data_IF_305666407135
#
_entry.id   IF_305666407135
#
_cell.length_a   1.000
_cell.length_b   1.000
_cell.length_c   1.000
_cell.angle_alpha   90.00
_cell.angle_beta   90.00
_cell.angle_gamma   90.00
#
_symmetry.space_group_name_H-M   'P 1'
#
loop_
_entity.id
_entity.type
_entity.pdbx_description
1 polymer ?
#
# COMPACT_ATOMS: atom_id res chain seq x y z
N UNK A 1 24.13 -24.49 -31.37
CA UNK A 1 22.86 -24.52 -30.90
C UNK A 1 22.79 -24.97 -29.24
N UNK A 2 23.60 -24.82 -28.34
CA UNK A 2 24.12 -25.25 -27.19
C UNK A 2 23.57 -24.25 -26.14
N UNK A 3 22.04 -23.68 -25.85
CA UNK A 3 22.22 -23.24 -24.62
C UNK A 3 20.89 -24.02 -23.78
N UNK A 4 22.00 -24.07 -22.39
CA UNK A 4 21.52 -25.26 -21.61
C UNK A 4 20.04 -25.38 -21.02
N UNK A 5 19.57 -26.42 -20.57
CA UNK A 5 18.65 -26.86 -20.08
C UNK A 5 17.72 -25.86 -19.07
N UNK A 6 19.01 -25.85 -18.31
CA UNK A 6 18.46 -24.92 -17.11
C UNK A 6 18.20 -23.35 -16.63
N UNK A 7 17.99 -22.73 -18.31
CA UNK A 7 17.61 -21.44 -18.48
C UNK A 7 16.12 -20.97 -18.75
N UNK A 8 15.57 -22.69 -19.06
CA UNK A 8 14.18 -22.82 -19.12
C UNK A 8 13.38 -21.39 -18.39
N UNK A 9 12.91 -20.51 -18.41
CA UNK A 9 12.20 -19.51 -17.55
C UNK A 9 11.03 -19.95 -16.87
N UNK A 10 11.55 -20.80 -15.74
CA UNK A 10 10.41 -21.86 -14.88
C UNK A 10 9.87 -20.64 -13.88
N UNK A 11 10.40 -19.25 -14.14
CA UNK A 11 8.96 -18.19 -13.26
C UNK A 11 8.74 -17.26 -14.17
N UNK A 12 7.94 -17.55 -15.55
CA UNK A 12 6.83 -17.13 -16.37
C UNK A 12 5.74 -17.08 -15.48
N UNK A 13 5.67 -16.67 -14.35
CA UNK A 13 4.50 -16.12 -13.60
C UNK A 13 3.80 -15.37 -14.27
N UNK A 14 2.65 -15.95 -15.09
CA UNK A 14 2.34 -14.46 -16.15
C UNK A 14 1.45 -13.59 -15.14
N UNK A 15 2.02 -12.38 -15.03
CA UNK A 15 1.10 -11.71 -14.56
C UNK A 15 0.22 -11.17 -14.40
N UNK A 16 -1.23 -12.15 -13.65
CA UNK A 16 -1.94 -11.88 -13.87
C UNK A 16 -2.74 -10.19 -13.54
N UNK A 17 -2.71 -9.55 -14.53
CA UNK A 17 -2.48 -8.57 -14.29
C UNK A 17 -3.84 -7.76 -13.96
N UNK A 18 -3.56 -7.85 -12.45
CA UNK A 18 -5.24 -7.64 -11.49
C UNK A 18 -4.88 -5.95 -12.18
N UNK A 19 -6.68 -5.82 -12.60
CA UNK A 19 -6.53 -4.45 -12.55
C UNK A 19 -7.14 -3.81 -11.55
N UNK A 20 -7.16 -2.29 -11.63
CA UNK A 20 -6.69 -1.63 -10.75
C UNK A 20 -7.97 -1.74 -9.64
N UNK A 21 -8.84 -1.92 -10.07
CA UNK A 21 -10.63 -2.34 -9.84
C UNK A 21 -10.17 -3.73 -8.49
N UNK A 22 -9.61 -5.07 -9.22
CA UNK A 22 -9.90 -6.06 -9.02
C UNK A 22 -8.77 -6.51 -7.85
N UNK A 23 -7.49 -5.69 -7.60
CA UNK A 23 -6.55 -5.99 -6.99
C UNK A 23 -6.29 -4.74 -6.03
N UNK A 24 -6.06 -3.40 -6.34
CA UNK A 24 -6.04 -2.49 -5.42
C UNK A 24 -7.07 -2.06 -4.43
N UNK A 25 -8.20 -1.68 -5.56
CA UNK A 25 -9.04 -0.67 -5.08
C UNK A 25 -10.02 -2.21 -3.45
N UNK A 26 -10.27 -3.08 -3.82
CA UNK A 26 -11.12 -4.28 -3.37
C UNK A 26 -9.77 -4.35 -2.03
N UNK A 27 -9.20 -4.59 -2.26
CA UNK A 27 -7.57 -4.97 -0.82
C UNK A 27 -7.81 -3.74 -0.24
N UNK A 28 -7.62 -2.79 -0.81
CA UNK A 28 -7.72 -1.37 0.42
C UNK A 28 -8.85 -1.13 0.94
N UNK A 29 -10.01 -1.27 0.32
CA UNK A 29 -11.24 -0.74 0.83
C UNK A 29 -11.50 -2.37 1.80
N UNK A 30 -11.35 -3.26 1.81
CA UNK A 30 -11.34 -4.27 2.86
C UNK A 30 -10.33 -4.05 3.84
N UNK A 31 -9.16 -3.67 4.16
CA UNK A 31 -8.55 -3.34 4.98
C UNK A 31 -9.23 -2.34 5.76
N UNK A 32 -9.01 -0.77 5.61
CA UNK A 32 -9.40 0.20 6.05
C UNK A 32 -10.74 -0.13 6.43
N UNK A 33 -11.80 -0.85 5.75
CA UNK A 33 -13.61 -1.24 6.25
C UNK A 33 -13.17 -1.90 7.47
N UNK A 34 -12.32 -2.93 7.65
CA UNK A 34 -11.92 -4.18 8.94
C UNK A 34 -11.34 -3.55 9.75
N UNK A 35 -10.26 -2.25 9.46
CA UNK A 35 -9.49 -1.77 10.84
C UNK A 35 -10.52 -0.91 11.80
N UNK A 36 -11.73 0.06 10.81
CA UNK A 36 -12.53 1.10 11.86
C UNK A 36 -13.63 0.20 12.20
N UNK A 37 -14.42 -0.56 11.95
CA UNK A 37 -15.49 -1.68 11.69
C UNK A 37 -15.73 -2.27 12.99
N UNK A 38 -14.60 -3.41 13.17
CA UNK A 38 -13.92 -4.23 14.04
C UNK A 38 -13.17 -3.77 15.30
N UNK A 39 -12.27 -2.88 15.17
CA UNK A 39 -11.49 -1.77 16.36
C UNK A 39 -11.89 -1.12 17.28
N UNK A 40 -13.02 0.09 16.52
CA UNK A 40 -12.70 1.05 16.92
C UNK A 40 -13.92 1.97 17.10
N UNK A 41 -14.86 2.26 16.03
CA UNK A 41 -16.35 2.45 15.97
C UNK A 41 -17.33 2.18 17.08
N UNK A 42 -16.96 0.94 17.33
CA UNK A 42 -17.86 0.63 18.83
C UNK A 42 -17.53 1.58 19.84
N UNK A 43 -16.30 1.83 20.30
CA UNK A 43 -15.64 2.44 21.39
C UNK A 43 -15.96 3.98 21.09
N UNK A 44 -15.22 4.51 20.20
CA UNK A 44 -15.12 6.17 19.59
C UNK A 44 -16.40 6.28 19.75
N UNK A 45 -17.49 5.73 19.36
CA UNK A 45 -19.19 6.26 19.55
C UNK A 45 -19.79 6.36 21.06
N UNK A 46 -19.63 5.05 21.37
CA UNK A 46 -19.77 5.16 22.75
C UNK A 46 -19.17 6.31 23.61
N UNK A 47 -18.30 6.82 23.45
CA UNK A 47 -17.92 7.48 24.80
C UNK A 47 -17.61 9.36 23.81
N UNK A 48 -16.99 9.34 22.53
CA UNK A 48 -16.96 10.19 22.05
C UNK A 48 -18.21 11.30 21.19
N UNK A 49 -19.07 10.37 21.10
CA UNK A 49 -20.62 10.90 20.56
C UNK A 49 -20.20 10.51 18.85
N UNK A 50 -21.42 10.16 18.21
CA UNK A 50 -21.18 10.01 16.60
C UNK A 50 -20.98 11.08 15.95
N UNK A 51 -21.23 12.61 15.86
CA UNK A 51 -20.58 13.72 15.39
C UNK A 51 -18.81 13.95 15.11
N UNK A 52 -18.51 13.06 16.40
CA UNK A 52 -17.06 13.59 16.55
C UNK A 52 -16.27 12.46 15.85
N UNK A 53 -17.38 11.08 16.29
CA UNK A 53 -16.15 9.98 15.00
C UNK A 53 -16.63 10.51 13.57
N UNK A 54 -17.68 10.40 13.29
CA UNK A 54 -17.88 11.32 11.62
C UNK A 54 -16.59 12.68 11.33
N UNK A 55 -16.19 13.34 12.03
CA UNK A 55 -15.25 14.30 11.65
C UNK A 55 -13.68 13.81 12.08
N UNK A 56 -13.60 12.62 12.80
CA UNK A 56 -11.75 12.05 12.83
C UNK A 56 -12.15 10.80 11.67
N UNK A 57 -13.18 10.69 11.41
CA UNK A 57 -13.17 9.75 9.27
C UNK A 57 -13.19 10.41 8.71
N UNK A 58 -13.37 11.67 8.27
CA UNK A 58 -13.47 12.41 7.13
C UNK A 58 -11.61 13.48 7.06
N UNK A 59 -11.57 13.45 8.52
CA UNK A 59 -10.15 13.95 8.87
C UNK A 59 -8.59 12.89 8.39
N UNK A 60 -8.93 11.34 8.68
CA UNK A 60 -8.35 10.58 8.23
C UNK A 60 -8.53 10.12 7.06
N UNK A 61 -9.50 10.12 6.59
CA UNK A 61 -9.56 10.19 5.06
C UNK A 61 -8.72 11.16 3.38
N UNK A 62 -8.88 12.80 4.59
CA UNK A 62 -8.05 13.91 3.92
C UNK A 62 -6.73 13.13 4.01
N UNK A 63 -6.20 12.67 5.11
CA UNK A 63 -4.52 12.52 5.33
C UNK A 63 -3.99 11.52 4.28
N UNK A 64 -5.44 10.40 4.30
CA UNK A 64 -4.75 9.54 3.27
C UNK A 64 -4.98 9.82 1.66
N UNK A 65 -6.35 10.56 1.40
CA UNK A 65 -5.63 11.31 0.04
C UNK A 65 -4.86 11.91 -0.46
N UNK A 66 -4.26 12.85 0.29
CA UNK A 66 -2.94 13.61 0.24
C UNK A 66 -1.83 12.64 -0.22
N UNK A 67 -1.61 11.40 1.22
CA UNK A 67 -0.53 10.79 0.71
C UNK A 67 -0.27 9.95 -0.31
N UNK A 68 -1.72 9.10 -0.77
CA UNK A 68 -1.94 8.83 -2.17
C UNK A 68 -1.76 9.48 -3.23
N UNK A 69 -1.97 10.68 -3.09
CA UNK A 69 -1.85 11.82 -4.29
C UNK A 69 -0.09 11.62 -3.67
N UNK A 70 0.40 11.95 -3.20
CA UNK A 70 1.69 12.56 -3.40
C UNK A 70 2.59 10.90 -3.69
N UNK A 71 2.15 9.94 -3.46
CA UNK A 71 2.62 8.61 -4.11
C UNK A 71 2.24 8.67 -5.49
N UNK A 72 1.77 8.77 -6.06
CA UNK A 72 1.35 8.75 -7.49
C UNK A 72 2.40 9.31 -8.56
N UNK A 73 1.90 11.03 -7.58
CA UNK A 73 3.05 11.52 -8.27
C UNK A 73 4.68 11.43 -8.57
N UNK A 74 4.87 10.67 -7.27
CA UNK A 74 6.42 10.29 -7.47
C UNK A 74 6.49 9.09 -8.38
N UNK A 75 4.84 7.79 -8.36
CA UNK A 75 5.59 6.94 -9.25
C UNK A 75 5.45 7.50 -10.42
N UNK A 76 4.65 8.28 -11.09
CA UNK A 76 4.87 9.25 -12.58
C UNK A 76 6.44 9.65 -12.67
N UNK A 77 6.90 9.64 -11.83
CA UNK A 77 8.41 10.43 -12.06
C UNK A 77 9.65 9.76 -12.05
N UNK A 78 9.06 7.99 -11.25
CA UNK A 78 10.00 7.29 -10.96
C UNK A 78 9.46 6.10 -12.42
N UNK A 79 10.29 5.29 -13.23
CA UNK A 79 10.06 4.40 -14.13
C UNK A 79 10.34 3.08 -12.77
N UNK A 80 8.83 2.85 -12.83
CA UNK A 80 8.90 1.24 -11.90
C UNK A 80 9.38 0.37 -12.40
N UNK A 81 10.25 -0.17 -11.87
CA UNK A 81 10.93 -1.49 -12.15
C UNK A 81 9.96 -2.43 -10.93
N UNK A 82 9.62 -4.20 -11.56
CA UNK A 82 9.02 -4.97 -10.79
C UNK A 82 9.16 -5.32 -9.35
N UNK A 83 9.33 -3.99 -8.05
CA UNK A 83 9.82 -4.23 -7.25
C UNK A 83 8.97 -3.60 -5.98
N UNK A 84 7.56 -3.07 -6.72
CA UNK A 84 7.01 -2.67 -5.73
C UNK A 84 7.00 -1.70 -4.78
N UNK A 85 6.45 -1.22 -3.44
CA UNK A 85 6.77 0.25 -2.75
C UNK A 85 7.93 0.56 -1.99
N UNK A 86 8.58 -0.88 -1.86
CA UNK A 86 10.01 -0.98 -1.38
C UNK A 86 11.07 -0.31 -2.22
N UNK A 87 11.01 -0.92 -3.11
CA UNK A 87 12.00 -0.16 -4.72
C UNK A 87 11.23 1.05 -4.62
N UNK A 88 9.93 1.21 -5.31
CA UNK A 88 9.39 3.20 -5.26
C UNK A 88 10.57 4.02 -3.97
N UNK A 89 10.29 3.40 -2.33
CA UNK A 89 10.86 4.29 -1.50
C UNK A 89 12.62 4.25 -1.47
N UNK A 90 13.11 3.40 -2.09
CA UNK A 90 14.89 2.98 -2.02
C UNK A 90 15.31 4.10 -3.14
N UNK A 91 14.72 4.12 -4.11
CA UNK A 91 15.03 5.10 -5.31
C UNK A 91 14.51 6.55 -4.95
N UNK A 92 13.33 7.21 -3.81
CA UNK A 92 13.35 8.07 -3.81
C UNK A 92 14.15 8.72 -2.56
N UNK A 93 13.78 8.17 -1.58
CA UNK A 93 14.30 8.27 -0.28
C UNK A 93 16.36 7.94 -0.36
N UNK A 94 16.96 7.09 -0.72
CA UNK A 94 17.59 6.70 -1.01
C UNK A 94 17.56 4.93 0.37
N UNK A 95 18.76 4.23 -0.24
CA UNK A 95 18.64 2.94 0.15
C UNK A 95 19.16 3.21 2.11
N UNK A 96 19.73 3.87 2.69
CA UNK A 96 19.41 4.02 4.16
C UNK A 96 18.20 4.11 5.25
N UNK A 97 17.60 5.38 4.25
CA UNK A 97 16.08 5.30 4.82
C UNK A 97 15.09 5.15 4.24
N UNK A 98 15.29 3.60 3.71
CA UNK A 98 14.30 2.95 2.78
C UNK A 98 14.28 1.43 3.63
N UNK A 99 15.67 1.35 3.97
CA UNK A 99 15.72 0.26 4.77
C UNK A 99 15.02 0.16 5.84
N UNK A 100 15.21 1.02 7.00
CA UNK A 100 14.97 1.72 8.32
C UNK A 100 13.23 1.47 8.23
N UNK A 101 12.32 2.32 7.26
CA UNK A 101 11.16 2.59 6.89
C UNK A 101 10.52 0.89 6.14
N UNK A 102 11.46 0.20 5.89
CA UNK A 102 11.10 -1.50 5.59
C UNK A 102 10.87 -2.25 6.56
N UNK A 103 11.89 -1.88 8.07
CA UNK A 103 11.91 -2.66 8.75
C UNK A 103 10.95 -2.29 9.82
N UNK A 104 10.79 -1.22 9.92
CA UNK A 104 9.44 -0.75 10.40
C UNK A 104 7.89 -0.85 9.97
N UNK A 105 8.03 -0.93 8.63
CA UNK A 105 6.57 -1.83 8.03
C UNK A 105 6.56 -3.25 8.61
N UNK A 106 7.58 -4.16 8.32
CA UNK A 106 7.12 -5.76 8.62
C UNK A 106 6.70 -5.78 10.07
N UNK A 107 7.70 -5.27 11.01
CA UNK A 107 7.21 -4.82 12.38
C UNK A 107 6.45 -4.66 12.94
N UNK A 108 5.24 -3.72 12.12
CA UNK A 108 4.25 -2.50 12.48
C UNK A 108 2.94 -3.57 11.64
N UNK A 109 3.10 -4.06 10.77
CA UNK A 109 2.12 -4.79 10.21
C UNK A 109 1.87 -5.83 10.76
#
# INVERSE_FOLDING_TARGET
NNEPWWKSQFFISQPVLFGVWDGVFTSCLINVFGVIVFLRSGWIVAEAGVINAVLMVLATVGIALISVLSAVGICERCRMESGGVYFLLAHVLGSRIAAAVGLLYVFGQ
#
